data_IF_049289207273
#
_entry.id   IF_049289207273
#
_cell.length_a   1.000
_cell.length_b   1.000
_cell.length_c   1.000
_cell.angle_alpha   90.00
_cell.angle_beta   90.00
_cell.angle_gamma   90.00
#
_symmetry.space_group_name_H-M   'P 1'
#
loop_
_entity.id
_entity.type
_entity.pdbx_description
1 polymer ?
#
# COMPACT_ATOMS: atom_id res chain seq x y z
N UNK A 1 -20.00 28.53 -3.73
CA UNK A 1 -19.93 28.75 -2.71
C UNK A 1 -21.70 28.58 -2.36
N UNK A 2 -21.94 27.18 -3.07
CA UNK A 2 -23.50 27.57 -3.62
C UNK A 2 -24.15 26.24 -2.88
N UNK A 3 -23.48 25.56 -1.57
CA UNK A 3 -24.03 24.20 -0.67
C UNK A 3 -24.95 24.30 0.47
N UNK A 4 -24.22 25.74 0.89
CA UNK A 4 -24.61 26.68 2.26
C UNK A 4 -26.37 26.95 2.60
N UNK A 5 -26.66 27.14 1.46
CA UNK A 5 -27.88 27.38 1.52
C UNK A 5 -29.50 27.15 1.78
N UNK A 6 -29.25 25.63 1.34
CA UNK A 6 -30.33 24.58 1.00
C UNK A 6 -30.65 23.98 2.14
N UNK A 7 -30.08 24.00 3.29
CA UNK A 7 -30.20 23.31 4.42
C UNK A 7 -30.24 22.03 4.76
N UNK A 8 -31.46 21.10 5.03
CA UNK A 8 -31.64 19.70 5.44
C UNK A 8 -31.86 18.87 4.05
N UNK A 9 -32.33 19.72 2.44
CA UNK A 9 -32.32 18.94 1.59
C UNK A 9 -31.39 18.46 1.07
N UNK A 10 -29.95 18.71 1.01
CA UNK A 10 -28.48 18.78 0.83
C UNK A 10 -27.77 17.95 1.56
N UNK A 11 -28.40 16.88 2.44
CA UNK A 11 -27.65 16.28 3.21
C UNK A 11 -27.22 14.90 2.53
N UNK A 12 -28.41 14.30 1.81
CA UNK A 12 -27.90 13.15 1.22
C UNK A 12 -27.24 13.54 -0.28
N UNK A 13 -27.25 14.50 -0.73
CA UNK A 13 -25.54 14.45 -1.74
C UNK A 13 -24.59 14.89 -1.25
N UNK A 14 -25.23 16.04 0.25
CA UNK A 14 -23.43 16.00 0.98
C UNK A 14 -22.59 14.53 1.46
N UNK A 15 -23.64 14.08 1.77
CA UNK A 15 -23.13 12.16 2.35
C UNK A 15 -22.82 11.43 0.75
N UNK A 16 -23.66 11.55 0.09
CA UNK A 16 -22.98 10.50 -1.42
C UNK A 16 -21.65 11.44 -1.56
N UNK A 17 -21.41 12.61 -1.63
CA UNK A 17 -20.06 13.58 -2.07
C UNK A 17 -18.77 12.65 -1.01
N UNK A 18 -19.48 12.46 0.04
CA UNK A 18 -18.11 12.29 1.20
C UNK A 18 -17.92 10.64 0.80
N UNK A 19 -19.18 9.92 0.85
CA UNK A 19 -18.67 8.46 0.40
C UNK A 19 -18.04 8.21 -0.95
N UNK A 20 -17.96 8.82 -1.78
CA UNK A 20 -17.29 8.99 -3.13
C UNK A 20 -15.95 9.21 -2.58
N UNK A 21 -15.82 10.27 -2.19
CA UNK A 21 -14.14 10.81 -1.96
C UNK A 21 -13.87 9.80 -0.73
N UNK A 22 -14.65 9.19 0.12
CA UNK A 22 -14.00 8.02 0.87
C UNK A 22 -13.63 6.77 -0.07
N UNK A 23 -14.46 6.54 -0.60
CA UNK A 23 -13.77 5.20 -1.50
C UNK A 23 -12.68 5.66 -2.42
N UNK A 24 -13.05 6.70 -2.85
CA UNK A 24 -11.65 7.21 -3.58
C UNK A 24 -10.38 7.57 -2.71
N UNK A 25 -10.02 7.68 -1.15
CA UNK A 25 -8.89 8.16 -0.52
C UNK A 25 -8.63 6.09 0.21
N UNK A 26 -9.64 5.35 0.12
CA UNK A 26 -9.30 4.12 0.16
C UNK A 26 -8.40 3.75 -0.62
N UNK A 27 -9.08 3.61 -1.84
CA UNK A 27 -8.31 2.88 -2.91
C UNK A 27 -6.94 3.64 -3.25
N UNK A 28 -6.71 5.10 -3.02
CA UNK A 28 -5.52 5.26 -3.40
C UNK A 28 -4.45 5.02 -1.98
N UNK A 29 -4.95 4.65 -0.78
CA UNK A 29 -4.08 4.07 0.42
C UNK A 29 -3.79 2.30 0.29
N UNK A 30 -5.06 1.89 -0.53
CA UNK A 30 -4.67 0.43 -0.99
C UNK A 30 -2.93 0.49 -1.55
N UNK A 31 -3.27 1.32 -2.60
CA UNK A 31 -1.96 1.30 -4.24
C UNK A 31 -1.04 1.41 -3.24
N UNK A 32 -0.95 2.80 -1.99
CA UNK A 32 0.38 3.61 -1.12
C UNK A 32 0.70 2.45 -0.44
N UNK A 33 -0.04 1.73 0.15
CA UNK A 33 0.48 0.44 1.29
C UNK A 33 1.10 -0.59 0.17
N UNK A 34 0.66 -1.15 -1.24
CA UNK A 34 1.54 -1.87 -1.87
C UNK A 34 2.67 -1.09 -2.55
N UNK A 35 3.01 -0.04 -2.63
CA UNK A 35 4.18 0.27 -2.54
C UNK A 35 4.85 0.63 -1.54
N UNK A 36 4.68 0.52 -0.45
CA UNK A 36 5.07 0.33 0.82
C UNK A 36 5.43 -0.76 1.02
N UNK A 37 5.12 -1.69 0.60
CA UNK A 37 5.61 -3.29 1.15
C UNK A 37 6.19 -3.63 -0.14
N UNK A 38 6.45 -3.22 -1.28
CA UNK A 38 7.66 -3.44 -2.37
C UNK A 38 8.71 -2.61 -1.53
N UNK A 39 8.77 -1.43 -0.81
CA UNK A 39 9.87 -0.91 -0.81
C UNK A 39 10.13 -1.41 0.64
N UNK A 40 9.75 -1.82 1.68
CA UNK A 40 10.00 -2.53 2.65
C UNK A 40 10.70 -4.26 1.85
N UNK A 41 10.54 -4.43 1.51
CA UNK A 41 10.70 -5.36 0.77
C UNK A 41 12.33 -5.70 -0.31
N UNK A 42 12.59 -4.23 -0.56
CA UNK A 42 13.86 -3.66 -1.33
C UNK A 42 14.68 -3.25 -0.23
N UNK A 43 14.22 -2.82 0.90
CA UNK A 43 15.14 -2.24 2.26
C UNK A 43 15.41 -3.67 3.17
N UNK A 44 14.96 -4.19 3.36
CA UNK A 44 15.68 -6.16 3.55
C UNK A 44 16.05 -6.82 2.57
N UNK A 45 16.14 -6.65 1.36
CA UNK A 45 17.32 -7.12 -0.02
C UNK A 45 18.64 -6.75 0.37
N UNK A 46 18.42 -5.46 0.65
CA UNK A 46 19.56 -4.73 0.08
C UNK A 46 20.51 -4.86 1.52
N UNK A 47 19.94 -4.59 2.61
CA UNK A 47 20.16 -4.81 4.11
C UNK A 47 20.69 -6.06 4.43
N UNK A 48 19.71 -7.31 3.96
CA UNK A 48 20.55 -8.68 3.46
C UNK A 48 22.22 -8.81 2.77
N UNK A 49 21.93 -8.48 1.67
CA UNK A 49 22.81 -8.47 0.35
C UNK A 49 24.11 -7.83 1.25
N UNK A 50 23.73 -6.79 1.69
CA UNK A 50 25.10 -6.37 2.76
C UNK A 50 25.68 -6.85 3.55
N UNK A 51 24.72 -7.69 4.82
CA UNK A 51 25.27 -8.33 5.65
C UNK A 51 25.95 -9.83 5.17
N UNK A 52 25.39 -10.10 3.82
CA UNK A 52 25.94 -11.59 3.20
C UNK A 52 27.33 -11.35 2.22
N UNK A 53 27.73 -10.03 1.98
CA UNK A 53 28.82 -9.48 0.91
C UNK A 53 28.10 -9.97 -0.86
N UNK A 54 27.07 -10.53 -1.09
CA UNK A 54 26.58 -11.68 -2.20
C UNK A 54 24.81 -11.01 -2.33
N UNK A 55 24.98 -10.46 -3.43
CA UNK A 55 23.49 -10.25 -3.60
C UNK A 55 22.80 -11.57 -4.18
N UNK A 56 23.10 -12.61 -4.76
CA UNK A 56 23.06 -13.93 -5.37
C UNK A 56 22.61 -14.77 -4.26
N UNK A 57 23.39 -14.98 -3.36
CA UNK A 57 22.65 -15.51 -1.91
C UNK A 57 21.11 -14.73 -1.18
N UNK A 58 21.04 -13.64 -1.79
CA UNK A 58 19.47 -13.32 -1.37
C UNK A 58 18.52 -13.76 -2.49
N UNK A 59 18.84 -13.51 -4.08
CA UNK A 59 18.31 -14.03 -4.89
C UNK A 59 17.59 -15.13 -4.69
N UNK A 60 18.58 -16.72 -4.31
CA UNK A 60 17.78 -17.65 -4.30
C UNK A 60 17.17 -18.12 -2.93
N UNK A 61 16.73 -16.66 -2.42
CA UNK A 61 15.54 -17.10 -1.16
C UNK A 61 14.67 -16.88 -1.58
N UNK A 62 14.10 -16.38 -3.00
CA UNK A 62 12.96 -15.46 -3.71
C UNK A 62 12.46 -16.43 -4.30
N UNK A 63 10.88 -16.53 -4.43
CA UNK A 63 9.89 -16.00 -3.04
C UNK A 63 10.39 -17.41 -1.71
N UNK A 64 10.69 -18.27 -2.31
CA UNK A 64 10.10 -19.36 -1.14
C UNK A 64 10.83 -19.12 0.18
N UNK A 65 11.85 -18.64 0.36
CA UNK A 65 12.73 -18.87 1.32
C UNK A 65 12.98 -17.67 2.17
N UNK A 66 11.97 -16.79 2.05
CA UNK A 66 11.72 -14.96 2.82
C UNK A 66 11.17 -15.56 4.27
N UNK A 67 11.70 -14.63 5.39
CA UNK A 67 11.30 -14.53 6.78
C UNK A 67 9.71 -14.01 6.18
N UNK A 68 8.91 -14.38 7.15
CA UNK A 68 7.29 -14.33 6.98
C UNK A 68 6.89 -12.89 6.66
N UNK A 69 7.18 -11.84 7.39
CA UNK A 69 7.06 -10.23 7.28
C UNK A 69 7.59 -9.72 6.14
N UNK A 70 8.36 -10.47 5.52
CA UNK A 70 8.86 -10.11 4.41
C UNK A 70 8.51 -10.74 3.13
N UNK A 71 7.92 -12.29 3.19
CA UNK A 71 7.62 -12.94 2.28
C UNK A 71 5.96 -12.06 2.39
N UNK A 72 5.13 -11.59 2.90
CA UNK A 72 4.06 -11.06 3.11
C UNK A 72 4.12 -9.02 2.23
N UNK A 73 4.88 -8.88 2.48
CA UNK A 73 5.54 -7.67 2.05
C UNK A 73 6.16 -7.96 0.60
N UNK A 74 6.84 -8.86 -0.01
CA UNK A 74 7.09 -9.68 -1.05
C UNK A 74 5.51 -9.79 -2.10
N UNK A 75 4.54 -10.83 -1.61
CA UNK A 75 2.99 -11.20 -2.02
C UNK A 75 2.20 -10.12 -2.23
N UNK A 76 2.33 -9.11 -1.36
CA UNK A 76 1.63 -7.79 -1.97
C UNK A 76 1.97 -6.78 -2.55
N UNK A 77 3.22 -6.75 -2.78
CA UNK A 77 3.94 -6.15 -3.93
C UNK A 77 3.52 -6.33 -4.73
N UNK A 78 3.24 -7.28 -5.16
CA UNK A 78 3.19 -8.48 -6.95
C UNK A 78 1.52 -8.68 -6.93
N UNK A 79 0.38 -7.96 -6.27
CA UNK A 79 -0.89 -7.92 -6.34
C UNK A 79 -1.81 -7.08 -6.79
#
# INVERSE_FOLDING_TARGET
MEWTQSGSETFQVRKELFQNQKKYIENEIEVLNRMLDMIKFKCWYYEESIRLGDEQAVQVKIPNNLPDDIKQNYDNSYQ
#
